data_IF_657847845860
#
_entry.id   IF_657847845860
#
_cell.length_a   1.000
_cell.length_b   1.000
_cell.length_c   1.000
_cell.angle_alpha   90.00
_cell.angle_beta   90.00
_cell.angle_gamma   90.00
#
_symmetry.space_group_name_H-M   'P 1'
#
loop_
_entity.id
_entity.type
_entity.pdbx_description
1 polymer ?
#
# COMPACT_ATOMS: atom_id res chain seq x y z
N UNK A 1 -1.90 34.89 -13.58
CA UNK A 1 -1.43 34.04 -13.43
C UNK A 1 -1.86 32.99 -12.54
N UNK A 2 -1.75 31.66 -12.64
CA UNK A 2 -1.53 30.66 -12.09
C UNK A 2 -0.28 30.98 -10.72
N UNK A 3 -1.32 30.94 -9.69
CA UNK A 3 -0.30 31.04 -8.20
C UNK A 3 0.81 29.40 -8.48
N UNK A 4 2.06 29.61 -8.15
CA UNK A 4 3.25 28.94 -8.00
C UNK A 4 2.24 27.96 -6.62
N UNK A 5 2.84 26.98 -6.69
CA UNK A 5 2.07 25.73 -5.53
C UNK A 5 3.34 26.37 -4.77
N UNK A 6 2.56 26.66 -3.60
CA UNK A 6 3.57 27.23 -2.15
C UNK A 6 4.55 25.94 -1.68
N UNK A 7 5.89 25.96 -1.85
CA UNK A 7 6.32 24.61 -1.49
C UNK A 7 5.43 23.68 0.03
N UNK A 8 5.30 22.88 0.02
CA UNK A 8 4.84 22.00 1.21
C UNK A 8 5.34 22.17 2.42
N UNK A 9 5.05 22.18 3.56
CA UNK A 9 5.86 22.87 4.83
C UNK A 9 5.61 21.58 5.81
N UNK A 10 5.21 20.66 5.30
CA UNK A 10 5.73 19.30 5.64
C UNK A 10 6.59 18.08 4.68
N UNK A 11 7.07 17.01 4.85
CA UNK A 11 7.79 16.25 3.95
C UNK A 11 7.87 14.98 5.23
N UNK A 12 7.18 13.94 4.94
CA UNK A 12 7.71 12.26 5.62
C UNK A 12 5.60 11.61 5.15
N UNK A 13 5.65 10.61 6.07
CA UNK A 13 4.66 9.95 6.12
C UNK A 13 3.53 9.89 6.78
N UNK A 14 2.36 9.46 6.93
CA UNK A 14 1.58 9.52 7.95
C UNK A 14 1.01 7.73 7.71
N UNK A 15 0.67 7.27 8.88
CA UNK A 15 0.16 6.08 8.70
C UNK A 15 -1.22 6.17 9.50
N UNK A 16 -2.05 6.29 8.73
CA UNK A 16 -3.68 6.48 9.79
C UNK A 16 -4.75 5.25 9.34
N UNK A 17 -5.04 4.91 10.57
CA UNK A 17 -6.20 3.85 10.60
C UNK A 17 -7.36 4.46 10.11
N UNK A 18 -7.83 3.65 8.64
CA UNK A 18 -8.96 4.14 8.03
C UNK A 18 -9.93 3.47 8.71
N UNK A 19 -11.20 4.08 9.11
CA UNK A 19 -12.04 3.75 9.85
C UNK A 19 -12.95 3.08 8.54
N UNK A 20 -14.04 2.69 8.96
CA UNK A 20 -14.91 1.98 8.31
C UNK A 20 -16.21 3.13 7.45
N UNK A 21 -16.43 2.62 6.26
CA UNK A 21 -17.59 3.33 5.77
C UNK A 21 -16.85 5.06 5.43
N UNK A 22 -15.77 5.40 5.45
CA UNK A 22 -15.01 6.29 4.41
C UNK A 22 -14.59 5.80 3.38
N UNK A 23 -14.13 6.38 2.30
CA UNK A 23 -13.00 6.13 1.26
C UNK A 23 -11.48 6.71 1.35
N UNK A 24 -10.54 6.19 1.11
CA UNK A 24 -9.42 6.81 0.91
C UNK A 24 -9.24 7.90 0.50
N UNK A 25 -9.97 8.80 -0.51
CA UNK A 25 -9.94 9.92 -0.33
C UNK A 25 -10.60 11.07 0.48
N UNK A 26 -11.50 10.52 1.47
CA UNK A 26 -12.10 11.32 2.33
C UNK A 26 -11.08 11.32 3.15
N UNK A 27 -9.50 10.38 3.58
CA UNK A 27 -8.97 10.72 4.33
C UNK A 27 -7.74 11.32 3.88
N UNK A 28 -7.64 11.53 2.63
CA UNK A 28 -6.71 12.20 2.22
C UNK A 28 -7.28 14.28 1.94
N UNK A 29 -8.33 14.14 2.07
CA UNK A 29 -8.94 15.66 2.18
C UNK A 29 -8.95 15.54 3.56
N UNK A 30 -8.98 14.93 4.95
CA UNK A 30 -9.22 15.37 5.88
C UNK A 30 -7.76 15.62 6.32
N UNK A 31 -6.95 15.00 6.17
CA UNK A 31 -5.43 15.68 6.01
C UNK A 31 -4.74 16.69 5.42
N UNK A 32 -5.56 16.71 4.08
CA UNK A 32 -5.03 17.70 3.56
C UNK A 32 -5.57 19.32 4.24
N UNK A 33 -6.76 19.37 4.69
CA UNK A 33 -7.69 20.51 5.56
C UNK A 33 -6.47 20.76 6.72
N UNK A 34 -6.10 19.63 7.55
CA UNK A 34 -5.53 19.42 8.55
C UNK A 34 -3.84 20.12 8.80
N UNK A 35 -3.16 19.68 7.53
CA UNK A 35 -1.99 20.10 7.21
C UNK A 35 -1.91 21.42 6.57
N UNK A 36 -3.21 21.83 5.73
CA UNK A 36 -3.03 22.70 5.21
C UNK A 36 -2.42 23.15 3.54
N UNK A 37 -2.20 21.72 2.86
CA UNK A 37 -1.35 21.84 1.85
C UNK A 37 -2.48 20.86 1.17
N UNK A 38 -2.01 20.85 -0.01
CA UNK A 38 -2.84 19.48 -1.31
C UNK A 38 -1.74 18.30 -1.67
N UNK A 39 -0.48 18.62 -1.87
CA UNK A 39 0.34 17.72 -2.28
C UNK A 39 0.84 16.61 -1.16
N UNK A 40 -0.51 15.20 -1.22
CA UNK A 40 -0.66 13.81 -0.65
C UNK A 40 -1.00 12.93 -0.84
N UNK A 41 -0.14 11.80 -1.29
CA UNK A 41 -0.80 10.41 -1.97
C UNK A 41 -1.06 9.76 -0.90
N UNK A 42 -1.31 8.22 -1.37
CA UNK A 42 -1.57 7.16 -0.60
C UNK A 42 -0.65 5.66 -1.39
N UNK A 43 -0.84 5.00 -0.32
CA UNK A 43 -0.23 3.94 -0.78
C UNK A 43 -0.79 2.80 -1.24
N UNK A 44 -1.97 2.77 -1.41
CA UNK A 44 -2.96 1.89 -2.19
C UNK A 44 -4.67 2.18 -1.54
N UNK A 45 -5.33 2.16 -2.77
CA UNK A 45 -6.93 2.15 -2.04
C UNK A 45 -7.34 1.22 -0.88
N UNK A 46 -8.01 1.90 0.06
CA UNK A 46 -9.04 0.59 0.76
C UNK A 46 -10.41 1.11 0.03
N UNK A 47 -11.43 0.06 0.23
CA UNK A 47 -12.91 0.39 -0.17
C UNK A 47 -13.32 0.87 1.32
N UNK A 48 -14.58 1.60 0.98
CA UNK A 48 -15.25 1.74 2.16
C UNK A 48 -15.52 0.65 3.73
N UNK A 49 -15.93 -0.15 2.85
CA UNK A 49 -16.19 -1.55 4.11
C UNK A 49 -14.44 -1.47 4.57
N UNK A 50 -13.39 -1.51 4.18
CA UNK A 50 -12.18 -1.78 4.19
C UNK A 50 -11.46 -0.92 5.67
N UNK A 51 -11.12 -1.51 6.50
CA UNK A 51 -10.71 -0.69 7.83
C UNK A 51 -9.00 -0.44 8.09
N UNK A 52 -8.09 0.17 8.56
CA UNK A 52 -7.03 -0.18 8.71
C UNK A 52 -5.89 0.45 8.13
N UNK A 53 -4.91 0.47 8.03
CA UNK A 53 -3.45 1.32 7.40
C UNK A 53 -3.45 1.57 6.22
N UNK A 54 -4.15 3.20 6.30
CA UNK A 54 -3.47 3.74 5.30
C UNK A 54 -2.65 4.63 5.20
N UNK A 55 -1.57 4.36 4.11
CA UNK A 55 -0.19 5.14 4.53
C UNK A 55 -0.31 6.33 3.49
N UNK A 56 -0.08 7.48 3.92
CA UNK A 56 -0.40 9.09 3.06
C UNK A 56 1.13 9.36 2.72
N UNK A 57 1.36 9.65 1.75
CA UNK A 57 3.11 10.33 1.40
C UNK A 57 2.74 12.16 1.41
N UNK A 58 3.22 13.04 2.29
CA UNK A 58 3.38 14.51 2.22
C UNK A 58 4.53 14.92 1.49
N UNK A 59 4.22 16.02 0.95
CA UNK A 59 4.89 17.23 0.31
C UNK A 59 6.10 16.48 -0.56
N UNK A 60 7.49 16.49 -0.55
CA UNK A 60 8.76 15.95 -1.26
C UNK A 60 8.37 14.18 -1.25
N UNK A 61 7.72 13.41 -0.22
CA UNK A 61 7.82 12.33 -0.20
C UNK A 61 6.69 11.70 -0.67
N UNK A 62 6.34 12.32 -1.59
CA UNK A 62 5.12 11.76 -2.75
C UNK A 62 5.77 11.09 -3.52
N UNK A 63 6.66 11.76 -3.85
CA UNK A 63 7.90 11.43 -5.63
C UNK A 63 8.18 10.04 -4.80
N UNK A 64 8.23 9.14 -3.63
CA UNK A 64 8.70 8.26 -3.15
C UNK A 64 7.43 7.17 -3.61
N UNK A 65 6.34 7.34 -3.97
CA UNK A 65 5.09 6.53 -4.15
C UNK A 65 5.67 5.54 -5.17
N UNK A 66 6.31 5.67 -5.94
CA UNK A 66 6.72 4.69 -7.28
C UNK A 66 7.65 3.22 -6.44
N UNK A 67 8.17 4.15 -5.38
CA UNK A 67 8.95 2.77 -5.10
C UNK A 67 8.52 1.52 -3.80
N UNK A 68 6.95 2.19 -3.70
CA UNK A 68 6.27 1.48 -2.50
C UNK A 68 4.77 0.60 -3.86
N UNK A 69 5.18 0.61 -4.93
CA UNK A 69 3.69 0.47 -5.51
C UNK A 69 3.87 -1.16 -5.73
N UNK A 70 4.91 -1.93 -5.30
CA UNK A 70 4.66 -3.43 -5.59
C UNK A 70 5.08 -3.85 -4.34
N UNK A 71 4.81 -3.17 -3.28
CA UNK A 71 4.88 -3.45 -1.68
C UNK A 71 4.26 -4.20 -1.04
N UNK A 72 4.03 -5.79 -0.54
CA UNK A 72 3.15 -6.31 -0.28
C UNK A 72 2.04 -5.95 1.07
N UNK A 73 1.45 -6.56 1.07
CA UNK A 73 0.12 -5.75 1.87
C UNK A 73 -0.38 -6.97 2.91
N UNK A 74 -0.42 -7.16 4.14
CA UNK A 74 -0.90 -7.90 5.21
C UNK A 74 -2.47 -7.43 5.53
N UNK A 75 -3.59 -8.22 5.42
CA UNK A 75 -4.90 -8.09 5.42
C UNK A 75 -5.17 -9.48 6.89
N UNK A 76 -6.13 -8.95 7.80
CA UNK A 76 -6.77 -10.42 8.19
C UNK A 76 -8.56 -9.99 7.37
N UNK A 77 -9.46 -10.78 7.29
CA UNK A 77 -10.51 -10.68 6.56
C UNK A 77 -11.25 -11.56 7.24
N UNK A 78 -12.95 -11.17 7.14
CA UNK A 78 -13.52 -12.30 7.24
C UNK A 78 -14.73 -12.85 5.88
N UNK A 79 -15.03 -13.91 5.69
CA UNK A 79 -15.91 -14.14 4.52
C UNK A 79 -16.84 -14.90 5.19
N UNK A 80 -18.32 -14.18 4.61
CA UNK A 80 -19.36 -14.77 4.88
C UNK A 80 -19.80 -15.70 3.39
N UNK A 81 -19.93 -17.03 4.22
CA UNK A 81 -20.55 -17.97 3.31
C UNK A 81 -22.07 -18.40 2.72
N UNK A 82 -22.51 -18.73 2.23
CA UNK A 82 -23.97 -19.07 2.23
C UNK A 82 -24.86 -18.34 1.00
N UNK A 83 -23.88 -16.74 -0.12
CA UNK A 83 -24.47 -16.31 -0.89
C UNK A 83 -23.34 -15.44 -1.55
N UNK A 84 -22.72 -15.33 -2.60
CA UNK A 84 -22.02 -14.20 -3.33
C UNK A 84 -22.84 -12.88 -3.58
N UNK A 85 -22.49 -11.83 -3.98
CA UNK A 85 -22.93 -10.48 -3.89
C UNK A 85 -22.01 -9.73 -5.18
N UNK A 86 -23.07 -9.15 -5.77
CA UNK A 86 -22.32 -8.55 -6.96
C UNK A 86 -21.13 -7.48 -7.15
N UNK A 87 -21.29 -7.06 -6.00
CA UNK A 87 -19.53 -6.43 -5.65
C UNK A 87 -18.56 -7.52 -5.24
N UNK A 88 -18.85 -8.29 -4.50
CA UNK A 88 -17.91 -9.62 -4.20
C UNK A 88 -17.67 -9.25 -2.52
N UNK A 89 -18.54 -8.36 -1.74
CA UNK A 89 -18.19 -7.94 -0.37
C UNK A 89 -19.85 -7.48 0.22
N UNK A 90 -19.76 -7.55 1.38
CA UNK A 90 -21.04 -6.71 1.86
C UNK A 90 -21.99 -6.02 1.66
N UNK A 91 -21.33 -5.10 0.67
CA UNK A 91 -21.95 -3.89 0.10
C UNK A 91 -23.18 -3.77 -1.01
N UNK A 92 -22.83 -5.07 -1.51
CA UNK A 92 -23.38 -5.41 -2.37
C UNK A 92 -24.61 -6.28 -2.70
N UNK A 93 -25.34 -6.29 -3.72
CA UNK A 93 -26.68 -6.87 -3.62
C UNK A 93 -26.33 -8.71 -3.69
N UNK A 94 -27.13 -9.58 -2.93
CA UNK A 94 -26.74 -10.79 -2.86
C UNK A 94 -27.20 -11.57 -4.36
N UNK A 95 -26.80 -12.45 -4.62
CA UNK A 95 -26.91 -12.91 -5.83
C UNK A 95 -27.52 -14.44 -5.34
N UNK A 96 -28.66 -14.76 -5.31
CA UNK A 96 -29.32 -16.24 -4.61
C UNK A 96 -29.88 -16.12 -3.09
N UNK A 97 -30.49 -17.21 -2.96
CA UNK A 97 -30.67 -17.27 -1.49
C UNK A 97 -29.70 -17.86 -0.30
N UNK A 98 -29.61 -17.46 0.98
CA UNK A 98 -28.36 -17.48 1.98
C UNK A 98 -28.93 -19.01 2.22
N UNK A 99 -27.80 -20.51 1.75
CA UNK A 99 -27.82 -21.72 1.84
C UNK A 99 -27.39 -22.09 3.28
N UNK A 100 -27.33 -21.09 4.02
CA UNK A 100 -26.52 -21.40 5.75
C UNK A 100 -25.54 -23.06 5.32
N UNK A 101 -24.33 -23.05 5.13
CA UNK A 101 -23.95 -23.99 4.46
C UNK A 101 -23.00 -24.52 6.05
N UNK A 102 -23.07 -25.74 6.04
CA UNK A 102 -22.00 -26.34 6.80
C UNK A 102 -20.63 -26.46 6.30
N UNK A 103 -19.49 -25.43 7.35
CA UNK A 103 -18.44 -25.47 6.51
C UNK A 103 -17.51 -26.70 7.27
N UNK A 104 -16.78 -27.10 6.32
CA UNK A 104 -15.79 -28.52 6.62
C UNK A 104 -14.30 -27.10 6.63
N UNK A 105 -13.80 -27.41 8.07
CA UNK A 105 -12.33 -27.03 8.37
C UNK A 105 -11.63 -27.17 7.78
N UNK A 106 -10.96 -28.41 7.19
CA UNK A 106 -9.83 -29.00 6.43
C UNK A 106 -10.46 -28.76 4.99
N UNK A 107 -11.26 -28.64 4.37
CA UNK A 107 -11.40 -27.96 3.30
C UNK A 107 -11.34 -26.21 3.06
N UNK A 108 -11.81 -25.75 3.89
CA UNK A 108 -11.01 -24.32 3.75
C UNK A 108 -9.75 -24.23 4.09
N UNK A 109 -9.03 -24.32 4.67
CA UNK A 109 -7.70 -24.75 4.88
C UNK A 109 -7.10 -25.09 3.81
N UNK A 110 -7.48 -26.43 3.00
CA UNK A 110 -6.86 -26.87 1.78
C UNK A 110 -7.20 -25.78 0.54
N UNK A 111 -8.24 -24.99 0.77
CA UNK A 111 -8.63 -24.53 -1.06
C UNK A 111 -7.87 -22.95 -0.26
N UNK A 112 -7.27 -22.33 0.67
CA UNK A 112 -6.90 -21.45 1.41
C UNK A 112 -5.25 -21.50 0.67
N UNK A 113 -4.79 -23.12 1.24
CA UNK A 113 -3.76 -23.21 0.56
C UNK A 113 -3.30 -23.30 -0.57
N UNK A 114 -4.08 -23.71 -1.28
CA UNK A 114 -4.14 -24.24 -3.34
C UNK A 114 -4.09 -23.14 -3.67
N UNK A 115 -4.56 -21.42 -2.98
CA UNK A 115 -4.38 -20.09 -3.44
C UNK A 115 -3.50 -19.97 -3.06
N UNK A 116 -2.42 -20.57 -2.78
CA UNK A 116 -0.61 -19.33 -2.15
C UNK A 116 0.08 -19.50 -3.22
N UNK A 117 0.81 -18.56 -3.68
CA UNK A 117 1.54 -18.68 -4.88
C UNK A 117 1.45 -17.26 -5.52
N UNK A 118 1.80 -17.60 -6.82
CA UNK A 118 1.42 -16.88 -8.49
C UNK A 118 0.23 -17.36 -9.04
N UNK A 119 -0.77 -16.44 -9.33
CA UNK A 119 -1.51 -16.77 -10.44
C UNK A 119 -2.47 -15.55 -10.88
N UNK A 120 -3.40 -16.01 -11.89
CA UNK A 120 -4.27 -14.78 -12.57
C UNK A 120 -5.68 -14.81 -12.01
N UNK A 121 -5.54 -13.20 -11.33
CA UNK A 121 -6.71 -13.11 -10.55
C UNK A 121 -7.56 -12.10 -11.46
N UNK A 122 -8.51 -12.57 -11.58
CA UNK A 122 -9.96 -11.36 -12.37
C UNK A 122 -10.31 -10.51 -11.53
N UNK A 123 -9.76 -9.24 -11.28
CA UNK A 123 -10.34 -8.00 -10.87
C UNK A 123 -12.25 -8.02 -10.91
N UNK A 124 -12.80 -7.49 -9.36
CA UNK A 124 -14.25 -7.64 -9.36
C UNK A 124 -14.51 -6.17 -10.46
N UNK A 125 -15.58 -6.30 -10.87
CA UNK A 125 -16.49 -5.17 -11.76
C UNK A 125 -16.20 -3.68 -11.12
N UNK A 126 -16.81 -4.00 -9.82
CA UNK A 126 -16.56 -2.69 -8.96
C UNK A 126 -15.12 -2.21 -8.52
N UNK A 127 -14.08 -1.67 -9.34
CA UNK A 127 -13.07 -1.58 -8.83
C UNK A 127 -12.11 -0.53 -9.38
N UNK A 128 -11.21 0.15 -8.94
CA UNK A 128 -10.38 1.11 -9.47
C UNK A 128 -9.35 0.50 -10.34
N UNK A 129 -9.38 -0.30 -11.19
CA UNK A 129 -8.82 -0.74 -11.98
C UNK A 129 -9.50 0.16 -13.44
N UNK A 130 -8.47 0.76 -14.48
CA UNK A 130 -9.12 1.79 -15.40
C UNK A 130 -9.16 0.54 -16.34
N UNK A 131 -10.33 1.04 -17.09
CA UNK A 131 -10.36 0.05 -18.70
C UNK A 131 -10.88 1.39 -19.48
N UNK A 132 -10.14 1.83 -20.76
CA UNK A 132 -10.10 2.63 -21.29
C UNK A 132 -9.95 3.73 -20.94
N UNK A 133 -9.29 4.05 -20.00
CA UNK A 133 -8.88 5.50 -19.08
C UNK A 133 -9.72 5.70 -17.90
N UNK A 134 -11.31 4.95 -17.80
CA UNK A 134 -11.74 5.24 -16.55
C UNK A 134 -11.89 4.21 -16.09
N UNK A 135 -11.90 4.52 -14.40
CA UNK A 135 -12.20 3.24 -13.46
C UNK A 135 -13.72 2.64 -13.66
N UNK A 136 -13.60 1.12 -14.07
CA UNK A 136 -14.23 0.21 -14.14
C UNK A 136 -15.28 0.25 -13.22
N UNK A 137 -15.65 0.81 -11.68
CA UNK A 137 -16.66 0.70 -10.76
C UNK A 137 -17.20 1.98 -11.34
N UNK A 138 -16.92 3.18 -12.23
CA UNK A 138 -17.51 4.36 -13.00
C UNK A 138 -18.34 3.80 -14.05
N UNK A 139 -18.02 3.03 -14.80
CA UNK A 139 -18.81 1.99 -16.30
C UNK A 139 -19.96 0.78 -15.43
N UNK A 140 -19.47 0.38 -14.45
CA UNK A 140 -19.96 -0.79 -13.75
C UNK A 140 -21.47 -0.02 -13.24
N UNK A 141 -21.34 1.18 -12.59
CA UNK A 141 -22.51 1.74 -11.87
C UNK A 141 -23.80 2.79 -13.42
N UNK A 142 -22.80 2.82 -14.39
CA UNK A 142 -23.57 2.99 -15.52
C UNK A 142 -24.23 1.86 -16.63
N UNK A 143 -24.45 0.56 -15.49
CA UNK A 143 -24.69 -0.75 -16.27
C UNK A 143 -23.96 -0.77 -17.71
N UNK A 144 -22.55 -0.46 -17.91
CA UNK A 144 -21.77 -0.72 -19.49
C UNK A 144 -21.58 -2.04 -19.01
N UNK A 145 -21.24 -2.62 -19.82
CA UNK A 145 -20.49 -4.12 -19.96
C UNK A 145 -19.20 -4.12 -19.44
N UNK A 146 -18.25 -4.36 -18.22
CA UNK A 146 -16.76 -4.34 -18.40
C UNK A 146 -16.35 -5.03 -18.41
N UNK A 147 -15.38 -5.68 -19.64
CA UNK A 147 -14.78 -6.67 -19.55
C UNK A 147 -13.60 -6.30 -18.74
N UNK A 148 -13.14 -7.07 -18.15
CA UNK A 148 -11.71 -6.75 -17.13
C UNK A 148 -11.06 -8.10 -17.51
N UNK A 149 -9.40 -8.17 -17.91
CA UNK A 149 -8.72 -8.15 -18.04
C UNK A 149 -8.00 -9.21 -16.70
N UNK A 150 -7.95 -10.36 -16.80
CA UNK A 150 -7.13 -11.13 -15.74
C UNK A 150 -6.02 -10.69 -15.44
N UNK A 151 -5.44 -10.46 -14.38
CA UNK A 151 -3.81 -9.73 -13.85
C UNK A 151 -2.69 -10.74 -13.10
N UNK A 152 -1.68 -10.81 -13.25
CA UNK A 152 -0.91 -11.84 -12.30
C UNK A 152 -0.77 -11.10 -10.83
N UNK A 153 -1.04 -11.72 -10.15
CA UNK A 153 -0.91 -11.37 -8.32
C UNK A 153 -0.22 -12.46 -7.48
N UNK A 154 0.20 -12.54 -6.59
CA UNK A 154 0.82 -13.47 -5.66
C UNK A 154 0.23 -13.71 -4.35
N UNK A 155 -0.19 -14.66 -3.81
CA UNK A 155 -0.48 -15.06 -2.25
C UNK A 155 0.90 -15.38 -1.80
N UNK A 156 1.44 -14.77 -0.81
CA UNK A 156 2.39 -15.21 0.22
C UNK A 156 2.18 -15.90 1.52
N UNK A 157 0.78 -15.37 2.32
CA UNK A 157 -0.02 -16.50 2.78
C UNK A 157 -1.19 -16.37 2.94
N UNK A 158 -1.81 -17.33 3.37
CA UNK A 158 -3.77 -17.56 3.67
C UNK A 158 -3.71 -18.61 4.51
N UNK A 159 -4.11 -17.97 5.23
CA UNK A 159 -3.88 -19.34 6.62
C UNK A 159 -5.67 -18.32 7.49
N UNK A 160 -6.15 -19.54 7.49
CA UNK A 160 -7.49 -19.59 8.74
C UNK A 160 -6.66 -19.42 9.97
N UNK A 161 -7.58 -18.25 10.72
CA UNK A 161 -7.41 -18.44 11.98
C UNK A 161 -8.70 -18.27 12.73
N UNK A 162 -10.16 -18.77 12.15
CA UNK A 162 -11.25 -18.74 12.87
C UNK A 162 -12.30 -18.90 11.99
N UNK A 163 -13.18 -19.87 12.54
CA UNK A 163 -14.64 -20.30 12.11
C UNK A 163 -15.69 -19.94 13.14
N UNK A 164 -16.71 -19.53 12.74
CA UNK A 164 -17.80 -19.42 13.58
C UNK A 164 -18.91 -19.47 12.60
N UNK A 165 -19.74 -20.24 12.63
CA UNK A 165 -21.62 -20.77 11.66
C UNK A 165 -20.74 -20.68 10.21
N UNK A 166 -21.28 -19.87 9.45
CA UNK A 166 -21.51 -19.51 8.10
C UNK A 166 -20.05 -18.49 7.83
N UNK A 167 -19.03 -18.22 9.21
CA UNK A 167 -17.99 -17.31 8.84
C UNK A 167 -16.78 -18.02 8.95
N UNK A 168 -15.63 -17.49 8.25
CA UNK A 168 -14.26 -17.90 8.49
C UNK A 168 -13.39 -16.90 8.03
N UNK A 169 -12.34 -16.78 8.84
CA UNK A 169 -11.49 -15.32 9.37
C UNK A 169 -10.44 -15.99 8.68
N UNK A 170 -9.47 -14.87 8.01
CA UNK A 170 -8.18 -15.29 7.91
C UNK A 170 -7.41 -14.61 7.55
N UNK A 171 -6.08 -14.81 8.23
CA UNK A 171 -5.02 -13.92 7.89
C UNK A 171 -4.39 -14.04 6.40
N UNK A 172 -3.97 -13.12 5.70
CA UNK A 172 -3.60 -13.24 3.96
C UNK A 172 -2.41 -12.17 3.86
N UNK A 173 -1.37 -12.50 3.16
CA UNK A 173 -0.13 -11.91 2.98
C UNK A 173 -0.13 -11.74 1.06
N UNK A 174 -0.25 -11.07 0.34
CA UNK A 174 -0.20 -10.90 -0.98
C UNK A 174 0.24 -9.58 -1.36
N UNK A 175 0.53 -9.89 -3.16
CA UNK A 175 1.00 -8.35 -3.63
C UNK A 175 0.23 -7.75 -3.16
N UNK A 176 0.53 -6.64 -4.04
CA UNK A 176 -0.13 -5.35 -4.74
C UNK A 176 -0.65 -5.83 -5.61
N UNK A 177 -2.32 -5.06 -5.58
CA UNK A 177 -3.13 -5.34 -6.81
C UNK A 177 -4.15 -6.69 -6.54
N UNK A 178 -4.31 -7.37 -5.89
CA UNK A 178 -4.56 -8.18 -5.08
C UNK A 178 -5.79 -8.00 -4.79
N UNK A 179 -7.27 -8.46 -5.33
CA UNK A 179 -8.55 -8.40 -4.78
C UNK A 179 -8.76 -9.64 -3.69
N UNK A 180 -8.92 -8.85 -2.27
CA UNK A 180 -9.05 -10.13 -1.53
C UNK A 180 -10.89 -10.51 -1.51
N UNK A 181 -11.85 -9.30 -1.83
CA UNK A 181 -13.12 -9.86 -2.54
C UNK A 181 -13.01 -11.14 -3.35
N UNK A 182 -12.13 -10.95 -4.40
CA UNK A 182 -12.25 -12.30 -5.26
C UNK A 182 -11.59 -13.02 -4.33
N UNK A 183 -11.08 -12.76 -3.55
CA UNK A 183 -10.33 -14.23 -3.22
C UNK A 183 -11.63 -15.11 -2.05
N UNK A 184 -12.30 -14.51 -2.02
CA UNK A 184 -13.95 -14.75 -1.11
C UNK A 184 -14.50 -15.25 -1.90
N UNK A 185 -15.18 -14.68 -2.64
CA UNK A 185 -16.14 -15.11 -4.30
C UNK A 185 -15.58 -16.46 -4.65
N UNK A 186 -14.11 -16.30 -5.08
CA UNK A 186 -13.50 -17.67 -5.60
C UNK A 186 -13.47 -18.95 -4.40
N UNK A 187 -13.29 -18.61 -3.39
CA UNK A 187 -13.47 -19.65 -2.77
C UNK A 187 -15.01 -20.07 -2.61
N UNK A 188 -15.73 -19.54 -2.05
CA UNK A 188 -17.07 -19.75 -2.36
C UNK A 188 -17.86 -20.71 -3.31
N UNK A 189 -17.34 -20.33 -4.57
CA UNK A 189 -16.99 -20.76 -5.62
C UNK A 189 -17.47 -22.29 -5.68
N UNK A 190 -15.81 -22.66 -4.98
CA UNK A 190 -15.88 -23.73 -5.11
C UNK A 190 -15.99 -24.58 -4.35
N UNK A 191 -16.26 -23.93 -3.06
CA UNK A 191 -17.03 -24.88 -1.97
C UNK A 191 -19.06 -25.25 -2.83
N UNK A 192 -19.69 -24.42 -3.97
CA UNK A 192 -20.70 -24.33 -4.14
C UNK A 192 -21.79 -23.67 -3.59
N UNK A 193 -21.71 -22.77 -2.17
CA UNK A 193 -22.39 -22.50 -1.24
C UNK A 193 -22.51 -20.58 -1.90
N UNK A 194 -21.29 -20.07 -2.45
CA UNK A 194 -21.08 -18.55 -2.88
C UNK A 194 -20.48 -17.71 -1.33
N UNK A 195 -19.66 -17.18 -1.48
CA UNK A 195 -18.97 -16.20 -0.70
C UNK A 195 -18.95 -14.79 -1.01
N UNK A 196 -18.95 -13.65 0.00
CA UNK A 196 -18.33 -12.37 -0.13
C UNK A 196 -17.54 -12.28 1.07
N UNK A 197 -16.23 -10.83 0.60
CA UNK A 197 -16.26 -10.25 2.00
C UNK A 197 -16.78 -9.28 2.55
N UNK A 198 -16.35 -10.17 4.03
CA UNK A 198 -17.92 -9.16 5.18
C UNK A 198 -16.99 -8.58 6.15
N UNK A 199 -15.76 -8.37 6.28
CA UNK A 199 -14.99 -7.75 7.20
C UNK A 199 -13.38 -8.08 6.92
N UNK A 200 -12.65 -6.73 6.65
CA UNK A 200 -11.79 -6.49 6.34
C UNK A 200 -10.83 -5.64 6.80
N UNK A 201 -9.61 -5.81 7.27
CA UNK A 201 -8.96 -5.04 8.09
C UNK A 201 -7.18 -5.18 7.06
N UNK A 202 -7.12 -3.73 6.65
CA UNK A 202 -5.43 -4.23 6.12
C UNK A 202 -4.43 -3.57 7.37
N UNK A 203 -3.65 -4.84 8.05
CA UNK A 203 -2.70 -4.49 8.65
C UNK A 203 -1.08 -4.00 8.84
N UNK A 204 -0.91 -4.55 7.40
CA UNK A 204 0.23 -3.88 7.18
C UNK A 204 0.88 -3.29 5.27
N UNK A 205 1.30 -2.42 5.54
CA UNK A 205 1.82 -2.01 3.74
C UNK A 205 3.51 -2.03 4.13
N UNK A 206 3.89 -3.10 3.31
CA UNK A 206 5.30 -2.96 3.73
C UNK A 206 6.34 -2.81 4.76
N UNK A 207 6.53 -1.68 4.99
CA UNK A 207 7.27 -1.28 6.64
C UNK A 207 6.22 -0.67 7.24
N UNK A 208 5.23 -0.44 6.88
CA UNK A 208 4.25 0.59 7.77
C UNK A 208 2.97 -0.97 8.12
N UNK A 209 2.95 -0.65 9.86
CA UNK A 209 1.82 -1.62 9.98
C UNK A 209 0.58 -0.55 10.46
N UNK A 210 -0.29 -1.57 11.56
CA UNK A 210 -1.21 -0.72 12.44
C UNK A 210 -0.98 -0.24 13.50
N UNK A 211 -0.08 -1.12 14.55
CA UNK A 211 0.66 -0.69 15.35
C UNK A 211 1.22 0.67 15.43
N UNK A 212 1.35 1.47 14.39
CA UNK A 212 2.00 2.83 14.11
C UNK A 212 0.82 3.34 13.57
N UNK A 213 -0.08 3.34 13.17
CA UNK A 213 -1.77 3.73 12.62
C UNK A 213 -1.78 4.74 13.72
N UNK A 214 -2.74 5.82 13.61
CA UNK A 214 -3.40 6.81 14.14
C UNK A 214 -4.73 6.85 13.91
N UNK A 215 -5.73 7.46 14.53
CA UNK A 215 -6.96 7.81 14.26
C UNK A 215 -6.94 8.92 13.99
N UNK A 216 -7.75 9.67 12.71
CA UNK A 216 -7.87 11.02 12.12
C UNK A 216 -8.18 11.94 12.92
N UNK A 217 -9.04 11.35 13.87
CA UNK A 217 -9.46 12.07 15.57
C UNK A 217 -8.18 13.24 16.04
N UNK A 218 -7.19 11.82 16.41
CA UNK A 218 -5.79 11.89 16.98
C UNK A 218 -5.01 13.11 16.27
N UNK A 219 -4.89 12.75 15.37
CA UNK A 219 -4.20 13.68 14.28
C UNK A 219 -4.68 15.35 14.49
N UNK A 220 -6.26 15.28 14.45
CA UNK A 220 -7.03 16.50 13.85
C UNK A 220 -6.36 17.21 15.50
N UNK A 221 -6.70 16.67 16.63
CA UNK A 221 -6.13 16.94 18.20
C UNK A 221 -4.47 17.56 17.81
N UNK A 222 -3.75 16.87 17.73
CA UNK A 222 -2.34 17.17 17.37
C UNK A 222 -2.43 18.43 16.69
N UNK A 223 -2.90 18.53 15.32
CA UNK A 223 -3.13 19.53 14.44
C UNK A 223 -3.45 21.20 15.29
N UNK A 224 -4.64 20.75 15.65
CA UNK A 224 -4.60 21.96 16.73
C UNK A 224 -4.02 22.65 17.81
N UNK A 225 -3.01 21.53 18.52
CA UNK A 225 -1.94 21.87 19.25
C UNK A 225 -0.90 22.74 18.49
N UNK A 226 -0.75 22.81 17.25
CA UNK A 226 0.53 23.22 16.64
C UNK A 226 1.40 21.52 16.36
N UNK A 227 1.20 20.40 16.34
CA UNK A 227 2.10 19.32 17.34
C UNK A 227 1.80 18.53 15.49
N UNK A 228 1.37 18.65 14.09
CA UNK A 228 1.09 17.90 13.22
C UNK A 228 2.35 17.62 12.49
N UNK A 229 3.43 17.93 12.72
CA UNK A 229 4.62 17.66 12.23
C UNK A 229 5.39 16.71 13.33
N UNK A 230 5.39 16.73 14.28
CA UNK A 230 5.19 15.63 14.90
C UNK A 230 4.99 14.17 14.96
N UNK A 231 4.22 14.02 14.14
CA UNK A 231 3.02 12.89 14.06
C UNK A 231 3.66 11.93 12.35
N UNK A 232 4.60 13.00 11.85
CA UNK A 232 4.85 12.85 10.46
C UNK A 232 6.24 11.06 11.07
N UNK A 233 6.32 10.17 10.12
CA UNK A 233 7.34 9.65 10.16
C UNK A 233 8.52 9.97 9.03
N UNK A 234 9.93 10.70 9.40
CA UNK A 234 10.66 11.86 8.71
C UNK A 234 11.19 10.95 7.07
N UNK A 235 11.11 12.17 6.06
CA UNK A 235 11.39 11.71 4.83
C UNK A 235 12.52 10.80 4.98
N UNK A 236 13.28 11.38 5.73
CA UNK A 236 14.84 10.46 5.79
C UNK A 236 14.86 9.11 6.69
N UNK A 237 13.43 8.51 6.88
CA UNK A 237 13.43 7.58 7.65
C UNK A 237 12.72 6.39 6.42
N UNK A 238 12.36 6.90 5.31
CA UNK A 238 11.35 5.77 4.77
C UNK A 238 12.89 5.44 4.16
N UNK A 239 11.82 4.35 3.45
CA UNK A 239 12.48 2.86 2.33
C UNK A 239 13.86 2.57 3.39
N UNK A 240 13.73 2.14 4.48
CA UNK A 240 14.82 1.36 5.75
C UNK A 240 15.66 0.07 4.78
N UNK A 241 14.96 -0.08 4.04
CA UNK A 241 15.51 -1.54 3.19
C UNK A 241 16.91 -1.44 2.62
N UNK A 242 16.17 0.40 1.65
CA UNK A 242 17.49 0.56 1.02
C UNK A 242 18.76 0.76 1.72
N UNK A 243 20.11 0.52 0.94
CA UNK A 243 21.25 1.03 1.45
C UNK A 243 21.47 2.30 1.35
N UNK A 244 22.05 2.70 2.15
CA UNK A 244 22.42 4.21 2.87
C UNK A 244 23.66 4.79 2.17
N UNK A 245 24.17 5.98 1.38
CA UNK A 245 24.95 6.42 1.17
C UNK A 245 25.80 7.85 1.77
N UNK A 246 26.46 8.16 2.70
CA UNK A 246 26.84 9.38 3.06
C UNK A 246 28.19 9.78 2.49
N UNK A 247 27.21 11.30 1.43
CA UNK A 247 28.15 11.93 0.70
C UNK A 247 28.76 13.27 1.11
N UNK A 248 30.04 13.68 0.25
CA UNK A 248 30.87 14.30 0.77
C UNK A 248 30.34 15.95 0.39
N UNK A 249 30.42 17.09 0.76
CA UNK A 249 29.73 18.28 0.26
C UNK A 249 30.06 18.26 -1.41
N UNK A 250 31.12 17.67 -2.08
CA UNK A 250 31.86 17.95 -3.29
C UNK A 250 30.40 17.27 -4.10
N UNK A 251 30.10 15.78 -3.43
CA UNK A 251 29.40 15.06 -4.48
C UNK A 251 27.96 15.42 -4.03
N UNK A 252 27.63 15.97 -3.06
CA UNK A 252 26.15 16.78 -2.55
C UNK A 252 25.71 17.42 -3.22
N UNK A 253 26.84 18.06 -4.17
CA UNK A 253 26.38 19.04 -5.19
C UNK A 253 26.09 19.21 -6.48
N UNK A 254 26.88 17.44 -6.53
CA UNK A 254 26.92 16.54 -7.87
C UNK A 254 25.34 16.23 -8.00
N UNK A 255 25.41 15.53 -6.61
CA UNK A 255 24.16 14.89 -6.28
C UNK A 255 22.84 15.77 -6.63
N UNK A 256 22.62 16.85 -6.22
CA UNK A 256 21.33 17.41 -6.27
C UNK A 256 21.35 18.52 -8.09
N UNK A 257 22.37 18.28 -8.82
CA UNK A 257 22.23 18.50 -9.86
C UNK A 257 21.91 17.33 -10.93
N UNK A 258 21.59 16.15 -9.86
CA UNK A 258 20.94 14.80 -10.96
C UNK A 258 22.62 14.53 -11.64
N UNK A 259 23.74 14.72 -11.43
CA UNK A 259 25.05 13.85 -11.84
C UNK A 259 25.60 12.53 -11.50
N UNK A 260 26.27 12.09 -12.22
CA UNK A 260 26.38 10.32 -11.61
C UNK A 260 27.40 10.98 -10.69
N UNK A 261 27.29 9.76 -10.00
CA UNK A 261 28.62 9.57 -8.47
C UNK A 261 29.23 8.36 -8.24
N UNK A 262 30.26 8.46 -7.72
CA UNK A 262 30.98 6.78 -7.59
C UNK A 262 30.43 7.33 -5.90
N UNK A 263 30.46 5.45 -5.45
CA UNK A 263 30.17 5.47 -3.86
C UNK A 263 31.33 4.24 -2.92
N UNK A 264 31.93 4.71 -2.24
CA UNK A 264 33.22 3.89 -1.61
C UNK A 264 32.12 2.69 -1.14
N UNK A 265 33.00 1.36 -0.73
CA UNK A 265 32.31 0.32 0.45
C UNK A 265 31.99 1.32 1.70
N UNK A 266 33.21 2.30 1.75
CA UNK A 266 33.08 2.49 3.20
C UNK A 266 31.71 3.61 3.49
N UNK A 267 31.68 3.97 2.39
CA UNK A 267 30.32 5.17 1.82
C UNK A 267 28.94 4.56 2.43
N UNK A 268 29.03 3.31 2.38
CA UNK A 268 27.70 2.33 2.05
C UNK A 268 27.88 1.93 3.39
N UNK A 269 26.26 2.01 3.75
CA UNK A 269 25.60 1.79 5.27
C UNK A 269 24.58 0.46 4.78
N UNK A 270 24.83 -0.99 4.97
CA UNK A 270 23.49 -1.91 4.35
C UNK A 270 22.16 -0.96 5.08
N UNK A 271 20.81 -1.93 4.40
CA UNK A 271 19.58 -1.14 4.77
C UNK A 271 19.67 -1.91 6.39
N UNK A 272 19.08 -1.04 6.68
CA UNK A 272 18.78 -1.66 7.79
C UNK A 272 16.76 -1.80 8.33
N UNK A 273 16.70 -2.75 8.27
CA UNK A 273 15.06 -2.85 8.85
C UNK A 273 14.90 -3.72 10.23
N UNK A 274 14.98 -3.08 11.15
CA UNK A 274 13.87 -3.83 12.41
C UNK A 274 12.42 -3.39 11.67
N UNK A 275 11.66 -4.05 11.29
CA UNK A 275 10.29 -4.37 10.98
C UNK A 275 9.57 -4.08 12.41
N UNK A 276 8.68 -3.41 12.47
CA UNK A 276 7.41 -3.27 13.26
C UNK A 276 7.26 -4.31 13.42
N UNK A 277 6.80 -5.35 14.68
CA UNK A 277 5.61 -6.54 14.82
C UNK A 277 4.81 -6.20 13.51
N UNK A 278 4.33 -7.51 12.36
CA UNK A 278 3.68 -7.34 11.75
C UNK A 278 3.86 -6.54 10.33
N UNK A 279 4.51 -6.15 10.21
CA UNK A 279 5.04 -5.31 9.14
C UNK A 279 5.96 -6.36 7.74
N UNK A 280 5.82 -6.52 6.88
CA UNK A 280 6.89 -7.28 6.18
C UNK A 280 8.10 -6.69 5.29
N UNK A 281 9.12 -7.70 5.58
CA UNK A 281 10.02 -7.50 4.62
C UNK A 281 10.20 -7.77 2.85
N UNK A 282 10.01 -6.84 2.00
CA UNK A 282 10.36 -7.21 0.59
C UNK A 282 11.80 -6.62 0.42
N UNK A 283 12.45 -8.00 0.17
CA UNK A 283 13.45 -7.75 -0.43
C UNK A 283 12.60 -7.57 -2.35
N UNK A 284 12.78 -6.63 -3.05
CA UNK A 284 12.63 -6.89 -4.32
C UNK A 284 13.14 -8.02 -5.02
N UNK A 285 12.39 -8.82 -5.66
CA UNK A 285 12.76 -9.78 -6.21
C UNK A 285 14.45 -9.03 -6.86
N UNK A 286 15.23 -9.98 -6.62
CA UNK A 286 16.77 -10.36 -7.12
C UNK A 286 16.35 -10.39 -8.49
N UNK A 287 16.90 -9.39 -9.35
CA UNK A 287 17.25 -8.95 -10.95
C UNK A 287 16.10 -8.56 -11.46
N UNK A 288 14.52 -7.38 -10.65
CA UNK A 288 13.93 -6.82 -11.70
C UNK A 288 14.35 -5.43 -11.29
N UNK A 289 15.44 -4.48 -10.43
CA UNK A 289 16.14 -3.45 -11.17
C UNK A 289 17.05 -3.22 -10.72
N UNK A 290 17.83 -2.14 -10.94
CA UNK A 290 19.63 -1.83 -10.81
C UNK A 290 19.32 -1.53 -9.19
N UNK A 291 20.41 -2.10 -8.38
CA UNK A 291 20.66 -2.02 -6.91
C UNK A 291 20.51 -0.21 -6.95
N UNK A 292 19.63 0.12 -5.71
CA UNK A 292 19.12 1.15 -5.74
C UNK A 292 20.08 1.70 -4.10
N UNK A 293 20.01 3.16 -3.80
CA UNK A 293 20.19 3.13 -2.60
C UNK A 293 19.81 4.79 -2.44
N UNK A 294 19.68 4.96 -0.40
CA UNK A 294 19.54 6.51 -0.96
C UNK A 294 20.34 7.04 -0.11
N UNK A 295 20.67 8.56 -0.66
CA UNK A 295 22.18 9.05 -0.38
C UNK A 295 21.38 10.34 0.35
N UNK A 296 22.74 10.56 1.39
CA UNK A 296 22.59 11.49 2.19
C UNK A 296 23.23 12.35 2.72
N UNK A 297 23.30 13.95 2.68
CA UNK A 297 23.70 14.65 3.26
C UNK A 297 24.69 14.56 4.80
N UNK A 298 25.72 15.18 4.74
CA UNK A 298 26.71 15.64 6.03
C UNK A 298 25.84 15.41 6.84
N UNK A 299 24.60 16.58 7.01
CA UNK A 299 24.00 16.85 7.97
C UNK A 299 22.71 15.80 8.32
N UNK A 300 22.91 14.60 7.76
CA UNK A 300 21.77 13.55 7.72
C UNK A 300 20.39 13.89 7.03
N UNK A 301 20.53 14.49 5.80
CA UNK A 301 19.45 14.65 4.96
C UNK A 301 19.20 13.71 3.94
N UNK A 302 18.05 13.48 4.03
CA UNK A 302 18.11 12.19 2.38
C UNK A 302 17.84 13.76 1.77
N UNK A 303 19.07 13.36 0.05
CA UNK A 303 19.12 14.29 -0.56
C UNK A 303 18.49 13.83 -2.29
N UNK A 304 18.51 12.07 -2.53
CA UNK A 304 18.24 11.65 -3.38
C UNK A 304 17.93 10.23 -3.14
N UNK A 305 17.47 9.64 -4.02
CA UNK A 305 17.44 8.20 -4.36
C UNK A 305 18.10 8.19 -5.87
N UNK A 306 18.99 6.71 -5.56
CA UNK A 306 19.89 6.54 -6.59
C UNK A 306 19.68 5.33 -7.38
N UNK A 307 20.13 5.15 -8.16
CA UNK A 307 20.29 3.71 -9.01
C UNK A 307 21.80 3.23 -9.76
N UNK A 308 21.97 1.67 -9.11
CA UNK A 308 23.36 1.72 -10.41
C UNK A 308 23.53 1.52 -11.35
N UNK A 309 24.42 2.32 -12.02
CA UNK A 309 24.51 2.17 -13.62
C UNK A 309 25.79 1.46 -14.05
N UNK A 310 26.60 1.53 -13.46
CA UNK A 310 27.75 -0.06 -13.92
C UNK A 310 28.42 -0.26 -11.64
N UNK A 311 28.95 -1.23 -11.64
CA UNK A 311 28.73 -1.12 -10.20
C UNK A 311 29.53 -0.17 -9.68
N UNK A 312 29.73 0.70 -8.82
CA UNK A 312 29.59 1.57 -7.38
C UNK A 312 29.85 3.12 -8.00
N UNK A 313 29.15 3.46 -9.31
CA UNK A 313 28.38 4.26 -10.05
C UNK A 313 27.05 4.32 -9.97
N UNK A 314 26.49 5.57 -9.84
CA UNK A 314 24.81 5.50 -9.38
C UNK A 314 24.37 6.73 -10.02
N UNK A 315 23.45 7.08 -10.46
CA UNK A 315 22.56 8.00 -11.23
C UNK A 315 21.41 8.43 -10.19
N UNK A 316 21.45 9.43 -9.97
CA UNK A 316 20.12 10.02 -9.07
C UNK A 316 18.51 9.77 -9.54
N UNK A 317 17.99 9.12 -9.40
CA UNK A 317 16.56 8.76 -10.22
C UNK A 317 15.24 9.61 -9.80
N UNK A 318 15.57 10.21 -8.38
CA UNK A 318 14.74 11.21 -7.48
C UNK A 318 15.73 12.19 -6.77
N UNK A 319 15.79 12.93 -6.78
CA UNK A 319 16.74 14.32 -6.35
C UNK A 319 15.79 15.04 -5.36
N UNK A 320 15.77 15.37 -3.64
CA UNK A 320 15.07 16.36 -2.89
C UNK A 320 15.99 17.71 -2.86
N UNK A 321 15.43 18.96 -3.32
CA UNK A 321 15.82 19.79 -3.15
C UNK A 321 16.82 20.62 -4.12
N UNK A 322 16.65 19.93 -5.48
CA UNK A 322 17.53 20.19 -6.57
C UNK A 322 18.33 21.90 -6.36
N UNK A 323 19.66 22.17 -6.69
CA UNK A 323 20.27 23.01 -6.95
C UNK A 323 19.84 24.10 -7.96
N UNK A 324 19.63 25.24 -8.33
CA UNK A 324 19.16 25.90 -9.24
C UNK A 324 20.28 25.26 -10.19
#
# INVERSE_FOLDING_TARGET
MPRQPQPAPFDGALVINKPQGKTSHDIVDAVRHLAGFRQIGHLGTLDPLATGVLVLLLGKATRLVRFYTGRRKRYTAGFRFGFATNTYDSEGVAQGPDVAPVLDRGVIERLAAESVGPFEQTPPIFSAKKVHGRPAYELARKNEVVELKPAPVEVFEYRLTGMEGAMARFSIECSSGTYIRSLAHDMGQKIGCGAHLAEITRTAVGEFSLEQAMEIEELAAAARKGKFQSRLIPLESLLPNLPRANVLPILEKRVRHGGKFNVTVAQLQPGHMELPPGATTQLEPEGAHAPRLRVFSQQNKLIAIAEAVVPRTYQPIVVFDPLP
#
